data_IF_931161047438
#
_entry.id   IF_931161047438
#
_cell.length_a   1.000
_cell.length_b   1.000
_cell.length_c   1.000
_cell.angle_alpha   90.00
_cell.angle_beta   90.00
_cell.angle_gamma   90.00
#
_symmetry.space_group_name_H-M   'P 1'
#
loop_
_entity.id
_entity.type
_entity.pdbx_description
1 polymer ?
#
# COMPACT_ATOMS: atom_id res chain seq x y z
N UNK A 1 20.26 -18.83 -18.79
CA UNK A 1 20.26 -17.32 -18.95
C UNK A 1 20.55 -16.87 -20.13
N UNK A 2 20.44 -15.57 -21.13
CA UNK A 2 21.00 -15.24 -21.81
C UNK A 2 22.05 -13.14 -20.92
N UNK A 3 22.24 -12.85 -21.71
CA UNK A 3 22.85 -11.29 -21.25
C UNK A 3 21.51 -10.49 -21.05
N UNK A 4 20.29 -10.62 -21.40
CA UNK A 4 19.29 -9.84 -21.64
C UNK A 4 17.53 -9.87 -20.47
N UNK A 5 18.51 -10.92 -20.38
CA UNK A 5 17.81 -11.82 -19.10
C UNK A 5 18.08 -11.56 -17.96
N UNK A 6 19.58 -11.68 -17.81
CA UNK A 6 20.31 -10.99 -16.65
C UNK A 6 20.66 -9.98 -16.69
N UNK A 7 20.42 -8.59 -17.68
CA UNK A 7 19.54 -7.53 -17.59
C UNK A 7 18.74 -7.17 -16.30
N UNK A 8 17.21 -7.85 -17.30
CA UNK A 8 16.03 -7.87 -16.45
C UNK A 8 16.17 -7.85 -15.18
N UNK A 9 17.17 -9.28 -14.97
CA UNK A 9 16.94 -9.76 -13.65
C UNK A 9 18.05 -8.77 -12.42
N UNK A 10 18.61 -8.56 -13.14
CA UNK A 10 19.60 -7.34 -12.31
C UNK A 10 18.66 -6.16 -11.55
N UNK A 11 18.20 -5.63 -13.01
CA UNK A 11 17.52 -4.23 -12.63
C UNK A 11 16.14 -4.41 -11.26
N UNK A 12 15.72 -6.19 -11.73
CA UNK A 12 14.39 -6.72 -11.04
C UNK A 12 15.48 -6.97 -9.45
N UNK A 13 16.49 -7.02 -9.11
CA UNK A 13 16.59 -7.45 -7.91
C UNK A 13 17.44 -5.94 -7.56
N UNK A 14 17.91 -5.06 -7.54
CA UNK A 14 17.62 -3.83 -7.10
C UNK A 14 16.48 -3.31 -6.79
N UNK A 15 15.35 -3.39 -6.84
CA UNK A 15 14.02 -3.00 -6.63
C UNK A 15 14.16 -2.62 -5.01
N UNK A 16 14.36 -3.63 -4.45
CA UNK A 16 14.01 -3.27 -2.75
C UNK A 16 15.19 -2.72 -2.52
N UNK A 17 16.41 -2.71 -2.36
CA UNK A 17 17.97 -1.32 -2.48
C UNK A 17 17.10 0.08 -3.22
N UNK A 18 16.79 -0.27 -4.31
CA UNK A 18 16.41 1.19 -4.11
C UNK A 18 15.54 1.63 -3.54
N UNK A 19 14.31 1.42 -3.21
CA UNK A 19 13.41 1.90 -2.16
C UNK A 19 13.79 2.06 -1.04
N UNK A 20 14.83 1.23 -0.60
CA UNK A 20 15.46 1.76 1.12
C UNK A 20 16.29 2.64 0.60
N UNK A 21 17.31 2.71 -0.62
CA UNK A 21 17.92 4.32 -0.83
C UNK A 21 17.03 5.43 -0.86
N UNK A 22 15.72 5.01 -1.44
CA UNK A 22 14.53 6.44 -1.51
C UNK A 22 14.58 6.71 -0.07
N UNK A 23 14.42 5.75 0.73
CA UNK A 23 13.54 6.30 2.12
C UNK A 23 15.24 6.87 2.90
N UNK A 24 16.13 6.06 2.52
CA UNK A 24 17.59 6.82 2.79
C UNK A 24 17.68 8.69 2.62
N UNK A 25 17.41 8.80 1.60
CA UNK A 25 17.59 10.19 0.91
C UNK A 25 16.20 10.79 1.43
N UNK A 26 15.25 10.50 1.83
CA UNK A 26 14.25 11.22 2.35
C UNK A 26 14.74 11.42 3.82
N UNK A 27 15.19 10.56 4.69
CA UNK A 27 15.47 10.96 5.85
C UNK A 27 16.71 12.09 6.15
N UNK A 28 16.89 12.67 5.26
CA UNK A 28 18.39 13.69 4.80
C UNK A 28 18.41 14.41 4.51
N UNK A 29 18.25 15.85 5.07
CA UNK A 29 17.97 17.27 4.65
C UNK A 29 19.10 17.66 3.22
N UNK A 30 20.52 17.13 3.39
CA UNK A 30 21.39 17.75 2.43
C UNK A 30 22.50 16.57 1.99
N UNK A 31 22.24 15.19 1.00
CA UNK A 31 22.91 14.18 1.00
C UNK A 31 24.42 14.87 0.26
N UNK A 32 25.70 14.21 0.96
CA UNK A 32 26.70 14.50 0.78
C UNK A 32 27.25 13.11 -0.24
N UNK A 33 28.42 13.80 -0.99
CA UNK A 33 28.77 12.60 -2.29
C UNK A 33 29.09 11.37 -1.21
N UNK A 34 29.60 11.22 -0.20
CA UNK A 34 30.34 10.01 0.30
C UNK A 34 28.78 9.31 0.94
N UNK A 35 27.80 9.60 1.34
CA UNK A 35 26.20 9.18 1.47
C UNK A 35 25.95 8.30 0.48
N UNK A 36 25.87 9.02 -1.12
CA UNK A 36 25.41 8.61 -2.25
C UNK A 36 26.31 7.48 -2.27
N UNK A 37 27.42 6.92 -2.00
CA UNK A 37 28.66 6.54 -2.83
C UNK A 37 28.66 5.15 -1.17
N UNK A 38 27.87 5.71 -0.32
CA UNK A 38 27.92 4.58 0.97
C UNK A 38 26.69 3.56 0.70
N UNK A 39 25.40 4.39 0.07
CA UNK A 39 24.45 3.39 -0.10
C UNK A 39 24.85 2.52 -1.47
N UNK A 40 25.36 3.40 -2.58
CA UNK A 40 26.02 2.36 -3.50
C UNK A 40 26.69 1.27 -3.26
N UNK A 41 27.74 1.47 -2.49
CA UNK A 41 28.79 0.54 -1.99
C UNK A 41 28.10 -0.44 -1.34
N UNK A 42 27.35 -0.25 -0.54
CA UNK A 42 26.75 -1.73 0.00
C UNK A 42 25.90 -2.12 0.46
N UNK A 43 24.62 -1.42 -0.90
CA UNK A 43 23.71 -2.26 -0.96
C UNK A 43 24.24 -3.49 -3.02
N UNK A 44 24.98 -2.26 -3.52
CA UNK A 44 25.66 -3.39 -4.62
C UNK A 44 26.52 -4.41 -4.18
N UNK A 45 27.41 -4.28 -3.17
CA UNK A 45 28.00 -5.26 -2.64
C UNK A 45 27.33 -6.46 -2.40
N UNK A 46 26.22 -6.38 -0.89
CA UNK A 46 25.56 -7.58 -1.00
C UNK A 46 24.51 -8.13 -1.87
N UNK A 47 24.16 -7.25 -2.52
CA UNK A 47 23.11 -7.85 -3.92
C UNK A 47 24.12 -8.44 -4.91
N UNK A 48 25.53 -8.49 -5.45
CA UNK A 48 26.07 -9.17 -5.76
C UNK A 48 26.69 -10.32 -4.65
N UNK A 49 26.76 -10.05 -3.81
CA UNK A 49 28.12 -11.13 -2.85
C UNK A 49 26.73 -11.96 -2.47
N UNK A 50 24.99 -12.31 -2.48
CA UNK A 50 24.36 -13.19 -1.81
C UNK A 50 24.16 -13.72 -2.93
N UNK A 51 23.99 -13.83 -4.35
CA UNK A 51 23.81 -14.55 -5.30
C UNK A 51 24.96 -15.19 -5.64
N UNK A 52 26.09 -14.97 -5.53
CA UNK A 52 27.38 -15.88 -5.42
C UNK A 52 27.57 -17.08 -4.42
N UNK A 53 27.04 -16.66 -3.10
CA UNK A 53 27.04 -17.27 -1.90
C UNK A 53 25.90 -18.26 -1.96
N UNK A 54 24.87 -17.74 -3.08
CA UNK A 54 23.75 -18.62 -3.25
C UNK A 54 24.05 -19.87 -4.28
N UNK A 55 24.95 -19.44 -5.42
CA UNK A 55 25.33 -20.20 -6.45
C UNK A 55 26.48 -21.69 -5.22
N UNK A 56 27.49 -20.79 -4.61
CA UNK A 56 28.72 -22.19 -4.14
C UNK A 56 27.55 -22.83 -2.91
N UNK A 57 26.51 -22.43 -2.43
CA UNK A 57 25.50 -23.48 -1.31
C UNK A 57 24.92 -23.92 -2.01
N UNK A 58 24.62 -23.86 -3.59
CA UNK A 58 23.54 -24.79 -4.12
C UNK A 58 22.34 -25.04 -3.61
N UNK A 59 22.13 -26.19 -3.94
CA UNK A 59 20.37 -26.57 -3.28
C UNK A 59 20.55 -27.55 -2.19
N UNK A 60 21.89 -27.55 -1.45
CA UNK A 60 21.94 -28.46 -0.49
C UNK A 60 21.45 -27.64 0.88
N UNK A 61 21.15 -26.48 0.77
CA UNK A 61 20.43 -25.74 1.73
C UNK A 61 19.22 -24.64 1.20
N UNK A 62 18.70 -25.22 -0.05
CA UNK A 62 17.44 -24.28 -0.16
C UNK A 62 16.49 -24.16 0.61
N UNK A 63 15.91 -25.51 0.93
CA UNK A 63 14.85 -25.37 1.73
C UNK A 63 14.91 -24.70 3.38
N UNK A 64 16.16 -24.59 3.92
CA UNK A 64 16.53 -23.57 5.34
C UNK A 64 16.63 -22.24 4.85
N UNK A 65 17.27 -22.23 3.55
CA UNK A 65 17.41 -20.58 3.29
C UNK A 65 16.13 -20.09 3.27
N UNK A 66 15.38 -20.33 1.96
CA UNK A 66 14.05 -19.88 1.43
C UNK A 66 12.45 -19.77 2.94
N UNK A 67 12.88 -20.77 3.35
CA UNK A 67 12.25 -20.82 4.84
C UNK A 67 12.15 -19.96 5.88
N UNK A 68 13.73 -19.24 6.08
CA UNK A 68 14.12 -18.79 7.05
C UNK A 68 14.11 -17.02 6.37
N UNK A 69 14.64 -16.98 5.49
CA UNK A 69 14.84 -15.71 4.62
C UNK A 69 14.01 -14.50 4.82
N UNK A 70 12.53 -14.67 4.83
CA UNK A 70 11.62 -13.71 4.47
C UNK A 70 11.20 -13.46 6.15
N UNK A 71 11.07 -14.21 6.98
CA UNK A 71 10.74 -14.05 8.46
C UNK A 71 11.88 -12.96 9.03
N UNK A 72 13.47 -12.88 8.42
CA UNK A 72 14.94 -12.26 8.93
C UNK A 72 14.16 -10.76 8.53
N UNK A 73 13.91 -11.15 6.81
CA UNK A 73 13.79 -9.82 6.39
C UNK A 73 12.30 -8.85 6.80
N UNK A 74 11.19 -9.58 7.15
CA UNK A 74 10.14 -8.61 7.85
C UNK A 74 10.76 -8.56 8.87
N UNK A 75 11.30 -9.18 9.95
CA UNK A 75 11.77 -8.70 11.58
C UNK A 75 12.72 -7.43 11.55
N UNK A 76 13.92 -7.42 10.48
CA UNK A 76 14.54 -6.12 10.33
C UNK A 76 14.06 -5.20 9.51
N UNK A 77 12.88 -5.41 8.78
CA UNK A 77 12.91 -3.96 7.75
C UNK A 77 11.38 -3.32 8.70
N UNK A 78 10.71 -4.37 9.54
CA UNK A 78 9.89 -3.52 10.69
C UNK A 78 10.10 -2.79 11.65
N UNK A 79 11.24 -3.60 12.35
CA UNK A 79 12.24 -2.76 13.15
C UNK A 79 12.83 -1.44 12.98
N UNK A 80 13.64 -1.45 11.70
CA UNK A 80 13.81 -0.62 10.85
C UNK A 80 13.03 0.53 10.67
N UNK A 81 11.92 -0.25 9.98
CA UNK A 81 10.54 1.24 9.97
C UNK A 81 10.16 2.04 10.98
N UNK A 82 9.53 0.79 11.94
CA UNK A 82 9.48 1.19 13.30
C UNK A 82 10.10 2.47 13.98
N UNK A 83 11.46 2.00 13.65
CA UNK A 83 12.10 2.85 14.88
C UNK A 83 12.02 4.43 13.88
N UNK A 84 12.35 4.42 12.66
CA UNK A 84 12.14 5.54 11.41
C UNK A 84 10.42 6.36 12.05
N UNK A 85 9.72 5.51 11.90
CA UNK A 85 8.02 6.23 12.54
C UNK A 85 7.85 7.06 13.57
N UNK A 86 8.64 6.11 14.82
CA UNK A 86 9.00 6.20 15.93
C UNK A 86 9.72 8.03 16.19
N UNK A 87 10.92 8.05 15.43
CA UNK A 87 11.95 9.21 15.33
C UNK A 87 11.36 10.36 14.80
N UNK A 88 10.16 9.98 13.89
CA UNK A 88 9.29 11.15 13.19
C UNK A 88 8.62 12.09 14.41
N UNK A 89 8.29 11.42 15.97
CA UNK A 89 7.20 11.87 16.22
C UNK A 89 8.54 12.40 17.31
N UNK A 90 9.71 12.54 17.70
CA UNK A 90 10.53 12.94 18.25
C UNK A 90 10.69 14.57 18.24
N UNK A 91 11.63 15.13 18.86
CA UNK A 91 12.27 16.45 18.76
C UNK A 91 13.29 16.67 17.84
N UNK A 92 12.76 17.96 16.39
CA UNK A 92 13.29 17.86 15.55
C UNK A 92 14.79 17.94 15.42
N UNK A 93 15.98 18.03 16.48
CA UNK A 93 16.71 17.56 16.89
C UNK A 93 18.00 16.34 17.40
N UNK A 94 16.79 15.69 17.16
CA UNK A 94 17.41 14.05 17.67
C UNK A 94 17.74 13.09 16.52
N UNK A 95 17.30 13.30 15.07
CA UNK A 95 17.19 11.74 14.14
C UNK A 95 18.32 12.44 13.54
N UNK A 96 19.53 11.13 14.13
CA UNK A 96 20.73 10.92 13.30
C UNK A 96 20.25 10.19 12.20
N UNK A 97 20.58 10.62 10.58
CA UNK A 97 20.31 10.15 9.41
C UNK A 97 21.49 8.41 9.41
N UNK A 98 20.37 7.44 9.79
CA UNK A 98 21.37 6.21 10.03
C UNK A 98 22.31 5.62 9.09
N UNK A 99 23.14 6.18 8.58
CA UNK A 99 24.19 5.83 7.48
C UNK A 99 25.17 5.26 8.69
N UNK A 100 24.90 5.00 9.72
CA UNK A 100 25.87 3.85 10.70
C UNK A 100 26.43 2.33 9.90
N UNK A 101 27.35 2.16 10.34
CA UNK A 101 28.07 0.86 9.93
C UNK A 101 26.57 -0.52 10.17
N UNK A 102 26.42 -0.25 11.00
CA UNK A 102 25.39 -1.24 12.10
C UNK A 102 24.30 -0.98 11.24
N UNK A 103 23.40 -0.51 10.61
CA UNK A 103 22.34 -0.07 10.26
C UNK A 103 22.56 -0.32 8.73
N UNK A 104 23.56 0.45 8.17
CA UNK A 104 23.63 0.01 7.10
C UNK A 104 23.68 -1.44 6.62
N UNK A 105 24.53 -2.02 7.39
CA UNK A 105 24.87 -3.55 7.50
C UNK A 105 23.74 -4.22 7.20
N UNK A 106 22.79 -4.00 7.93
CA UNK A 106 21.38 -4.61 8.51
C UNK A 106 20.46 -4.72 7.32
N UNK A 107 20.41 -3.57 7.13
CA UNK A 107 19.33 -2.98 5.56
C UNK A 107 19.78 -3.69 4.34
N UNK A 108 21.34 -3.82 3.87
CA UNK A 108 21.50 -4.60 2.99
C UNK A 108 21.43 -5.55 3.21
N UNK A 109 21.60 -6.69 4.09
CA UNK A 109 21.73 -8.09 4.31
C UNK A 109 20.14 -8.23 3.80
N UNK A 110 19.16 -7.52 4.76
CA UNK A 110 17.66 -8.07 4.59
C UNK A 110 16.94 -7.60 3.26
N UNK A 111 17.88 -6.60 2.96
CA UNK A 111 17.09 -6.48 0.82
C UNK A 111 18.00 -6.82 0.04
N UNK A 112 19.21 -7.96 0.65
CA UNK A 112 19.73 -8.84 -0.55
C UNK A 112 19.44 -10.29 -0.47
N UNK A 113 18.70 -10.59 0.56
CA UNK A 113 18.18 -12.16 1.01
C UNK A 113 17.48 -12.60 -0.18
N UNK A 114 16.99 -12.07 -0.95
CA UNK A 114 16.05 -12.80 -2.22
C UNK A 114 16.75 -13.07 -3.16
N UNK A 115 17.97 -12.43 -3.16
CA UNK A 115 19.44 -12.10 -4.13
C UNK A 115 19.80 -13.06 -3.75
N UNK A 116 19.90 -14.17 -2.49
CA UNK A 116 20.81 -15.71 -1.96
C UNK A 116 19.87 -16.75 -2.61
N UNK A 117 18.53 -16.63 -3.14
CA UNK A 117 17.40 -17.21 -3.58
C UNK A 117 18.04 -17.32 -5.27
N UNK A 118 18.22 -16.53 -5.91
CA UNK A 118 18.55 -16.09 -7.72
C UNK A 118 19.85 -16.36 -7.74
N UNK A 119 20.80 -16.86 -6.86
CA UNK A 119 22.12 -17.39 -6.79
C UNK A 119 22.23 -18.98 -6.75
N UNK A 120 20.91 -19.35 -6.37
CA UNK A 120 20.59 -20.90 -6.25
C UNK A 120 20.29 -21.13 -7.67
N UNK A 121 19.04 -20.86 -8.06
CA UNK A 121 18.67 -20.47 -9.49
C UNK A 121 19.90 -20.39 -10.77
N UNK A 122 20.95 -19.91 -10.74
CA UNK A 122 22.23 -20.00 -11.24
C UNK A 122 22.17 -21.71 -11.71
N UNK A 123 22.13 -22.41 -10.48
CA UNK A 123 22.62 -23.73 -10.77
C UNK A 123 21.80 -24.39 -11.45
N UNK A 124 20.41 -24.33 -11.31
CA UNK A 124 19.26 -24.86 -12.37
C UNK A 124 19.45 -24.30 -13.53
N UNK A 125 19.51 -23.27 -13.88
CA UNK A 125 19.48 -22.13 -14.95
C UNK A 125 20.92 -21.91 -14.95
N UNK A 126 21.86 -22.30 -15.51
CA UNK A 126 22.77 -21.81 -16.22
C UNK A 126 23.14 -20.40 -16.85
N UNK A 127 23.66 -19.16 -16.24
CA UNK A 127 24.10 -18.19 -17.01
C UNK A 127 25.34 -18.40 -18.33
N UNK A 128 24.64 -17.97 -19.20
CA UNK A 128 25.03 -18.50 -20.48
C UNK A 128 25.66 -17.11 -21.74
N UNK A 129 26.68 -16.39 -21.17
CA UNK A 129 27.34 -14.71 -21.66
C UNK A 129 28.28 -15.23 -22.65
N UNK A 130 28.83 -16.02 -21.90
CA UNK A 130 30.38 -16.09 -23.05
C UNK A 130 30.60 -17.45 -23.51
N UNK A 131 30.95 -18.41 -24.25
CA UNK A 131 31.35 -19.35 -24.36
C UNK A 131 32.56 -19.62 -23.43
N UNK A 132 32.60 -19.69 -22.02
CA UNK A 132 33.83 -20.54 -21.07
C UNK A 132 32.88 -20.51 -20.08
N UNK A 133 33.42 -20.99 -18.88
CA UNK A 133 33.18 -21.88 -17.69
C UNK A 133 32.19 -21.43 -17.09
N UNK A 134 31.54 -22.27 -16.11
CA UNK A 134 30.27 -21.97 -15.34
C UNK A 134 30.43 -20.59 -14.57
N UNK A 135 31.66 -20.90 -13.77
CA UNK A 135 32.28 -19.99 -12.71
C UNK A 135 32.24 -18.07 -13.34
N UNK A 136 33.17 -18.11 -14.62
CA UNK A 136 33.13 -17.06 -15.12
C UNK A 136 31.87 -15.98 -15.39
N UNK A 137 30.70 -17.07 -16.06
CA UNK A 137 29.40 -16.60 -16.32
C UNK A 137 28.91 -16.27 -14.96
N UNK A 138 29.08 -16.65 -13.91
CA UNK A 138 28.25 -16.22 -12.71
C UNK A 138 28.78 -14.94 -12.13
N UNK A 139 30.49 -15.29 -12.04
CA UNK A 139 31.32 -13.95 -11.64
C UNK A 139 30.69 -12.38 -12.28
N UNK A 140 30.54 -12.90 -13.80
CA UNK A 140 29.95 -11.45 -14.68
C UNK A 140 28.44 -11.43 -13.94
N UNK A 141 27.71 -12.47 -13.53
CA UNK A 141 26.21 -12.36 -13.73
C UNK A 141 26.40 -11.46 -11.71
N UNK A 142 26.92 -11.55 -10.64
CA UNK A 142 27.09 -10.99 -9.70
C UNK A 142 28.02 -9.94 -9.90
N UNK A 143 28.86 -9.57 -10.58
CA UNK A 143 29.37 -8.36 -10.99
C UNK A 143 28.36 -7.05 -11.75
N UNK A 144 27.76 -7.72 -12.39
CA UNK A 144 26.69 -6.94 -13.32
C UNK A 144 25.32 -6.42 -12.44
N UNK A 145 25.21 -7.53 -11.70
CA UNK A 145 23.95 -7.37 -10.48
C UNK A 145 24.36 -6.46 -9.25
N UNK A 146 25.64 -6.47 -9.01
CA UNK A 146 25.93 -5.33 -8.26
C UNK A 146 26.74 -3.90 -8.28
N UNK A 147 26.67 -3.92 -9.88
CA UNK A 147 27.00 -2.31 -10.60
C UNK A 147 25.67 -1.76 -10.61
N UNK A 148 24.74 -2.94 -11.29
CA UNK A 148 23.37 -1.99 -11.75
C UNK A 148 22.58 -1.52 -10.03
N UNK A 149 22.85 -2.30 -8.94
CA UNK A 149 22.19 -2.06 -7.72
C UNK A 149 23.21 -1.00 -7.27
N UNK A 150 24.37 -0.96 -7.06
CA UNK A 150 24.96 0.69 -7.24
C UNK A 150 24.59 1.85 -7.69
N UNK A 151 24.58 1.67 -8.70
CA UNK A 151 24.13 2.92 -9.69
C UNK A 151 22.63 3.29 -9.30
N UNK A 152 21.81 2.01 -9.00
CA UNK A 152 20.25 2.50 -8.68
C UNK A 152 20.24 2.78 -7.71
N UNK A 153 20.82 2.79 -6.52
CA UNK A 153 20.67 3.06 -5.19
C UNK A 153 21.30 4.08 -4.95
N UNK A 154 22.58 4.46 -5.42
CA UNK A 154 22.51 6.17 -5.55
C UNK A 154 21.50 7.36 -6.23
N UNK A 155 21.23 6.45 -7.54
CA UNK A 155 19.75 7.46 -8.02
C UNK A 155 18.94 7.31 -6.97
N UNK A 156 18.48 6.04 -6.48
CA UNK A 156 17.59 6.48 -5.61
C UNK A 156 17.26 7.34 -4.02
N UNK A 157 18.73 7.29 -3.27
CA UNK A 157 19.11 8.18 -2.91
C UNK A 157 19.00 9.93 -3.20
N UNK A 158 19.15 9.84 -4.80
CA UNK A 158 18.84 11.38 -5.60
C UNK A 158 17.65 11.95 -5.36
N UNK A 159 16.68 10.76 -5.71
CA UNK A 159 15.53 10.71 -5.75
C UNK A 159 14.83 11.37 -4.15
N UNK A 160 15.12 10.60 -3.23
CA UNK A 160 14.67 10.67 -1.79
C UNK A 160 15.49 11.73 -1.51
N UNK A 161 16.11 12.67 -1.76
CA UNK A 161 16.76 13.50 -0.60
C UNK A 161 16.23 14.95 -1.59
N UNK A 162 15.69 14.70 -3.02
CA UNK A 162 14.95 16.05 -3.75
C UNK A 162 13.45 16.07 -2.84
N UNK A 163 12.72 14.87 -2.49
CA UNK A 163 11.80 14.93 -1.81
C UNK A 163 11.90 15.46 -0.06
N UNK A 164 13.10 14.94 0.81
CA UNK A 164 13.23 15.14 1.55
C UNK A 164 13.68 16.80 2.25
N UNK A 165 13.94 17.56 1.61
CA UNK A 165 14.65 18.61 1.92
C UNK A 165 13.77 19.74 2.28
N UNK A 166 12.38 19.37 2.18
CA UNK A 166 10.98 19.66 2.43
C UNK A 166 10.39 19.91 3.24
N UNK A 167 10.44 18.23 3.64
CA UNK A 167 9.73 18.14 4.64
C UNK A 167 10.14 16.68 5.07
N UNK A 168 11.55 16.78 6.85
CA UNK A 168 11.76 16.25 7.94
C UNK A 168 10.85 14.89 8.27
N UNK A 169 9.85 15.15 8.72
CA UNK A 169 9.02 14.45 9.38
C UNK A 169 8.26 13.73 8.81
N UNK A 170 7.70 14.08 8.05
CA UNK A 170 6.77 13.14 6.91
C UNK A 170 7.93 12.31 6.23
N UNK A 171 8.79 12.67 5.97
CA UNK A 171 9.85 11.97 4.64
C UNK A 171 9.99 10.56 5.99
N UNK A 172 10.42 11.01 7.07
CA UNK A 172 10.75 9.64 8.22
C UNK A 172 9.46 8.44 8.30
N UNK A 173 8.37 9.42 8.80
CA UNK A 173 6.57 8.31 8.45
C UNK A 173 6.53 7.77 7.00
N UNK A 174 7.19 7.74 6.00
CA UNK A 174 6.73 7.89 4.45
C UNK A 174 8.19 6.49 4.48
N UNK A 175 9.23 6.96 5.01
CA UNK A 175 10.08 6.03 4.75
C UNK A 175 10.06 4.63 5.54
N UNK A 176 9.78 4.90 6.90
CA UNK A 176 9.34 3.95 7.50
C UNK A 176 8.36 3.12 7.21
N UNK A 177 7.51 3.46 6.77
CA UNK A 177 5.92 2.98 6.43
C UNK A 177 6.62 1.89 4.96
N UNK A 178 7.22 2.96 4.22
CA UNK A 178 7.75 1.58 2.68
C UNK A 178 8.89 0.31 3.29
N UNK A 179 9.23 0.80 4.29
CA UNK A 179 10.29 -0.52 4.55
C UNK A 179 9.29 -1.61 5.24
N UNK A 180 8.28 -1.45 6.07
CA UNK A 180 7.42 -2.35 6.71
C UNK A 180 6.67 -3.04 5.82
N UNK A 181 6.17 -2.56 4.79
CA UNK A 181 5.59 -2.78 3.43
C UNK A 181 6.63 -3.54 2.77
N UNK A 182 8.13 -3.54 2.48
CA UNK A 182 8.90 -4.44 2.05
C UNK A 182 8.91 -5.40 3.05
N UNK A 183 9.36 -5.43 4.09
CA UNK A 183 9.28 -6.43 4.97
C UNK A 183 7.85 -7.58 5.15
N UNK A 184 6.74 -6.51 4.85
CA UNK A 184 5.99 -7.46 5.19
C UNK A 184 5.14 -8.41 3.44
N UNK A 185 5.45 -7.82 2.65
CA UNK A 185 5.75 -8.29 1.20
C UNK A 185 6.22 -9.70 1.35
N UNK A 186 7.48 -9.14 1.91
CA UNK A 186 8.80 -10.88 1.70
C UNK A 186 8.27 -11.55 2.39
N UNK A 187 7.40 -11.53 3.92
CA UNK A 187 6.94 -12.61 4.61
C UNK A 187 5.21 -13.34 3.99
N UNK A 188 4.92 -12.50 3.30
CA UNK A 188 3.52 -12.61 2.50
C UNK A 188 3.93 -13.36 1.26
N UNK A 189 4.55 -13.07 0.77
CA UNK A 189 5.16 -13.89 -0.41
C UNK A 189 5.61 -15.29 0.02
N UNK A 190 6.51 -15.56 0.60
CA UNK A 190 6.78 -16.71 1.57
C UNK A 190 5.56 -17.84 2.09
N UNK A 191 4.76 -17.06 3.00
CA UNK A 191 4.03 -17.61 3.72
C UNK A 191 2.74 -18.43 2.54
N UNK A 192 3.13 -17.79 1.29
CA UNK A 192 1.60 -18.66 0.40
C UNK A 192 2.38 -19.87 -0.13
N UNK A 193 1.99 -20.64 0.23
CA UNK A 193 2.16 -22.31 -0.39
C UNK A 193 1.56 -22.38 -1.79
N UNK A 194 0.86 -21.23 -2.36
CA UNK A 194 0.44 -21.70 -3.72
C UNK A 194 0.86 -20.63 -5.11
N UNK A 195 2.04 -20.05 -4.54
CA UNK A 195 2.69 -19.37 -5.51
C UNK A 195 1.63 -18.53 -6.24
N UNK A 196 0.78 -18.06 -5.56
CA UNK A 196 -0.56 -17.23 -6.17
C UNK A 196 -0.06 -15.48 -5.32
N UNK A 197 0.64 -15.03 -4.73
CA UNK A 197 0.89 -14.16 -3.65
C UNK A 197 2.59 -13.63 -5.05
N UNK A 198 3.50 -14.77 -5.33
CA UNK A 198 4.23 -14.63 -6.24
C UNK A 198 4.10 -13.49 -7.27
N UNK A 199 3.43 -13.18 -7.95
CA UNK A 199 2.91 -12.76 -9.02
C UNK A 199 2.53 -11.07 -8.75
N UNK A 200 3.31 -10.63 -9.44
CA UNK A 200 3.78 -8.91 -9.04
C UNK A 200 2.45 -8.10 -9.18
N UNK A 201 1.63 -8.45 -9.94
CA UNK A 201 0.15 -8.20 -10.20
C UNK A 201 -0.98 -8.57 -8.81
N UNK A 202 -0.30 -9.03 -7.43
CA UNK A 202 -1.27 -8.89 -6.28
C UNK A 202 -0.96 -7.43 -5.43
N UNK A 203 0.36 -7.47 -5.02
CA UNK A 203 0.57 -6.26 -4.45
C UNK A 203 0.57 -4.84 -5.09
N UNK A 204 1.03 -4.76 -6.55
CA UNK A 204 0.70 -3.68 -7.39
C UNK A 204 -1.01 -3.14 -7.48
N UNK A 205 -1.65 -4.33 -7.53
CA UNK A 205 -3.28 -4.63 -7.10
C UNK A 205 -3.94 -3.49 -6.07
N UNK A 206 -3.11 -3.89 -4.95
CA UNK A 206 -3.51 -3.75 -3.49
C UNK A 206 -2.98 -2.02 -3.16
N UNK A 207 -1.70 -1.56 -4.14
CA UNK A 207 -1.66 -0.25 -3.75
C UNK A 207 -1.98 0.86 -4.77
N UNK A 208 -2.89 -0.01 -5.82
CA UNK A 208 -3.65 0.92 -6.61
C UNK A 208 -4.50 2.13 -6.01
N UNK A 209 -5.03 2.13 -4.80
CA UNK A 209 -5.65 3.07 -3.96
C UNK A 209 -5.01 4.27 -3.74
N UNK A 210 -3.94 3.86 -3.32
CA UNK A 210 -2.92 4.19 -3.24
C UNK A 210 -2.44 5.91 -4.21
N UNK A 211 -2.37 5.29 -5.12
CA UNK A 211 -2.45 6.26 -6.37
C UNK A 211 -3.36 7.02 -6.59
N UNK A 212 -4.56 6.67 -6.17
CA UNK A 212 -5.98 7.54 -6.03
C UNK A 212 -4.99 9.17 -4.91
N UNK A 213 -5.08 8.23 -3.67
CA UNK A 213 -5.31 9.01 -2.87
C UNK A 213 -3.67 9.97 -3.11
N UNK A 214 -2.55 9.45 -3.32
CA UNK A 214 -1.75 10.41 -3.94
C UNK A 214 -1.64 11.13 -5.13
N UNK A 215 -2.56 11.24 -6.03
CA UNK A 215 -3.03 12.15 -6.95
C UNK A 215 -3.70 13.13 -6.71
N UNK A 216 -5.24 12.98 -5.35
CA UNK A 216 -6.00 13.51 -4.80
C UNK A 216 -5.17 14.82 -3.98
N UNK A 217 -4.32 14.03 -3.11
CA UNK A 217 -3.19 14.82 -2.19
C UNK A 217 -3.04 15.92 -3.19
N UNK A 218 -1.67 15.85 -4.24
CA UNK A 218 -1.13 16.22 -5.13
C UNK A 218 -1.55 17.61 -5.57
N UNK A 219 -3.27 17.51 -5.53
CA UNK A 219 -3.97 18.62 -6.41
C UNK A 219 -3.39 20.30 -5.59
N UNK A 220 -3.06 19.81 -3.77
CA UNK A 220 -2.65 20.86 -2.84
C UNK A 220 -1.61 21.92 -3.72
N UNK A 221 -0.67 21.25 -4.52
CA UNK A 221 0.17 22.10 -5.57
C UNK A 221 -0.18 22.77 -6.26
N UNK A 222 -1.13 22.44 -6.75
CA UNK A 222 -1.71 23.16 -8.28
C UNK A 222 -1.92 24.58 -6.74
N UNK A 223 -1.83 25.91 -7.50
CA UNK A 223 -1.72 26.95 -6.44
C UNK A 223 -2.98 27.54 -6.47
N UNK A 224 -4.72 26.91 -6.51
CA UNK A 224 -5.72 27.39 -6.39
C UNK A 224 -5.86 26.56 -4.71
N UNK A 225 -6.14 26.94 -3.88
CA UNK A 225 -6.39 26.66 -2.13
C UNK A 225 -7.87 26.35 -1.81
N UNK A 226 -8.80 27.11 -2.89
CA UNK A 226 -9.98 26.80 -2.65
C UNK A 226 -11.14 26.32 -3.87
N UNK A 227 -11.89 25.28 -3.77
CA UNK A 227 -12.63 24.51 -4.86
C UNK A 227 -13.93 25.05 -4.64
N UNK A 228 -14.52 25.10 -5.76
CA UNK A 228 -16.18 25.67 -5.68
C UNK A 228 -16.81 24.30 -4.98
N UNK A 229 -17.57 24.60 -4.33
CA UNK A 229 -19.35 24.18 -3.96
C UNK A 229 -19.38 23.04 -5.19
N UNK A 230 -19.55 23.83 -6.03
CA UNK A 230 -20.28 22.79 -7.22
C UNK A 230 -19.62 21.68 -7.29
N UNK A 231 -18.35 22.06 -7.30
CA UNK A 231 -17.12 21.03 -7.63
C UNK A 231 -16.90 19.76 -6.03
N UNK A 232 -17.19 20.78 -5.32
CA UNK A 232 -17.77 19.75 -3.86
C UNK A 232 -18.22 18.45 -4.21
N UNK A 233 -19.52 19.29 -4.19
CA UNK A 233 -20.40 18.22 -4.58
C UNK A 233 -20.30 17.09 -5.39
N UNK A 234 -19.99 17.57 -6.86
CA UNK A 234 -19.71 16.55 -7.47
C UNK A 234 -18.70 15.76 -7.36
N UNK A 235 -17.61 16.03 -6.61
CA UNK A 235 -16.62 14.88 -5.96
C UNK A 235 -17.53 13.91 -4.89
N UNK A 236 -18.19 14.67 -3.83
CA UNK A 236 -19.23 13.59 -3.01
C UNK A 236 -20.17 12.81 -3.33
N UNK A 237 -20.49 13.58 -4.53
CA UNK A 237 -21.49 12.50 -4.72
C UNK A 237 -20.94 11.18 -5.64
N UNK A 238 -19.98 11.25 -6.46
CA UNK A 238 -19.32 10.60 -7.68
C UNK A 238 -18.51 10.04 -6.46
N UNK A 239 -17.77 9.71 -5.36
CA UNK A 239 -17.36 8.86 -4.74
C UNK A 239 -17.95 8.07 -4.20
N UNK A 240 -19.50 8.84 -3.53
CA UNK A 240 -20.18 8.32 -2.80
C UNK A 240 -20.68 7.31 -3.67
N UNK A 241 -21.07 7.77 -4.81
CA UNK A 241 -21.73 6.51 -5.99
C UNK A 241 -20.84 5.75 -6.45
N UNK A 242 -19.36 5.73 -6.05
CA UNK A 242 -18.84 4.65 -6.29
C UNK A 242 -19.06 3.62 -4.94
N UNK A 243 -18.80 4.23 -3.70
CA UNK A 243 -18.78 3.60 -2.98
C UNK A 243 -19.97 2.51 -2.65
N UNK A 244 -21.26 3.10 -2.70
CA UNK A 244 -22.39 2.57 -2.38
C UNK A 244 -22.22 1.09 -3.78
N UNK A 245 -21.64 1.16 -4.97
CA UNK A 245 -22.40 0.47 -5.91
C UNK A 245 -20.87 -0.64 -5.85
N UNK A 246 -19.39 -0.07 -4.82
CA UNK A 246 -18.62 -1.23 -4.54
C UNK A 246 -19.82 -2.27 -3.38
N UNK A 247 -20.01 -1.76 -2.32
CA UNK A 247 -20.71 -2.30 -1.36
C UNK A 247 -21.81 -3.34 -1.28
N UNK A 248 -22.53 -2.61 -3.01
CA UNK A 248 -23.80 -3.81 -3.16
C UNK A 248 -23.28 -4.88 -4.61
N UNK A 249 -22.15 -4.47 -5.28
CA UNK A 249 -21.96 -5.81 -6.74
C UNK A 249 -20.33 -6.20 -6.22
N UNK A 250 -19.96 -5.78 -5.62
CA UNK A 250 -18.20 -5.86 -4.45
C UNK A 250 -18.42 -6.99 -3.53
N UNK A 251 -19.69 -6.38 -2.58
CA UNK A 251 -18.91 -7.13 -1.30
C UNK A 251 -20.80 -7.96 -1.37
N UNK A 252 -21.96 -7.46 -1.05
CA UNK A 252 -23.19 -7.63 -0.41
C UNK A 252 -23.48 -8.87 -1.46
N UNK A 253 -23.90 -8.74 -2.85
CA UNK A 253 -23.67 -9.70 -3.77
C UNK A 253 -22.89 -11.08 -3.70
N UNK A 254 -21.45 -11.02 -3.97
CA UNK A 254 -20.49 -12.23 -3.72
C UNK A 254 -21.23 -12.63 -2.15
N UNK A 255 -21.07 -12.15 -1.64
CA UNK A 255 -21.14 -12.42 0.06
C UNK A 255 -22.36 -13.49 -0.15
N UNK A 256 -23.54 -13.24 -0.75
CA UNK A 256 -25.21 -14.22 -0.37
C UNK A 256 -24.51 -15.39 -1.24
N UNK A 257 -23.79 -15.27 -2.79
CA UNK A 257 -23.48 -16.44 -2.91
C UNK A 257 -22.20 -17.29 -2.91
N UNK A 258 -21.55 -16.70 -1.78
CA UNK A 258 -20.48 -17.90 -1.07
C UNK A 258 -21.01 -18.33 -0.02
N UNK A 259 -22.63 -18.17 0.97
CA UNK A 259 -22.87 -18.69 1.58
C UNK A 259 -24.33 -19.51 1.13
N UNK A 260 -24.57 -19.34 -0.31
CA UNK A 260 -25.69 -20.22 -0.67
C UNK A 260 -25.57 -21.71 -0.61
N UNK A 261 -24.22 -22.80 -0.18
CA UNK A 261 -23.57 -24.15 0.05
C UNK A 261 -23.96 -24.31 1.29
N UNK A 262 -23.72 -23.26 2.17
CA UNK A 262 -23.75 -23.79 3.92
C UNK A 262 -24.76 -23.52 4.36
N UNK A 263 -25.28 -22.43 4.07
CA UNK A 263 -27.01 -22.25 4.30
C UNK A 263 -27.81 -21.97 3.91
N UNK A 264 -29.34 -23.20 4.20
CA UNK A 264 -30.35 -22.66 3.39
C UNK A 264 -31.27 -21.47 3.38
N UNK A 265 -30.76 -20.68 3.91
CA UNK A 265 -30.91 -19.32 4.01
C UNK A 265 -29.71 -18.00 4.08
N UNK A 266 -29.26 -17.94 2.92
CA UNK A 266 -27.94 -17.33 2.62
C UNK A 266 -27.77 -15.86 3.81
N UNK A 267 -29.15 -15.32 2.74
CA UNK A 267 -29.48 -13.95 3.22
C UNK A 267 -29.94 -13.59 4.63
N UNK A 268 -29.67 -14.28 5.95
CA UNK A 268 -29.88 -14.03 6.67
C UNK A 268 -28.38 -13.98 7.71
N UNK A 269 -27.25 -14.72 7.21
CA UNK A 269 -26.50 -14.59 7.88
C UNK A 269 -25.63 -13.34 6.82
N UNK A 270 -25.71 -12.78 6.36
CA UNK A 270 -25.24 -11.65 5.24
C UNK A 270 -25.89 -10.62 5.84
N UNK A 271 -27.41 -10.40 6.29
CA UNK A 271 -27.81 -9.41 6.95
C UNK A 271 -27.19 -8.83 8.30
N UNK A 272 -26.65 -10.20 8.92
CA UNK A 272 -26.15 -10.11 10.26
C UNK A 272 -24.85 -9.37 10.35
N UNK A 273 -24.21 -9.92 9.50
CA UNK A 273 -23.05 -9.60 9.26
C UNK A 273 -22.59 -8.24 8.37
N UNK A 274 -23.50 -7.66 7.80
CA UNK A 274 -24.03 -6.11 7.40
C UNK A 274 -24.25 -5.26 8.42
N UNK A 275 -25.23 -6.00 9.83
CA UNK A 275 -25.58 -5.01 10.40
C UNK A 275 -24.00 -5.13 11.43
N UNK A 276 -23.56 -6.05 11.95
CA UNK A 276 -22.32 -6.17 12.51
C UNK A 276 -21.73 -4.55 11.88
N UNK A 277 -21.01 -5.06 10.44
CA UNK A 277 -20.44 -3.71 9.63
C UNK A 277 -20.47 -2.62 10.48
N UNK A 278 -21.72 -2.27 9.87
CA UNK A 278 -22.75 -0.84 10.45
C UNK A 278 -22.14 -0.84 11.90
N UNK A 279 -22.71 -1.62 12.83
CA UNK A 279 -22.31 -1.11 14.29
C UNK A 279 -20.65 -0.97 14.51
N UNK A 280 -20.31 -1.42 13.90
CA UNK A 280 -18.42 -1.89 13.67
C UNK A 280 -18.31 -0.38 13.08
N UNK A 281 -18.46 0.28 12.70
CA UNK A 281 -18.50 1.51 11.89
C UNK A 281 -18.83 2.49 12.30
N UNK A 282 -20.01 2.72 13.45
CA UNK A 282 -20.60 3.42 14.34
C UNK A 282 -19.42 3.51 15.64
N UNK A 283 -19.19 2.25 15.88
CA UNK A 283 -18.22 2.09 17.31
C UNK A 283 -16.66 3.15 16.92
N UNK A 284 -16.12 2.76 15.39
CA UNK A 284 -15.13 3.80 15.13
C UNK A 284 -15.45 5.07 15.13
N UNK A 285 -16.44 5.31 14.72
CA UNK A 285 -16.74 7.21 14.86
C UNK A 285 -16.87 7.51 16.10
N UNK A 286 -17.51 6.99 17.38
CA UNK A 286 -17.75 7.53 18.66
C UNK A 286 -16.56 7.10 19.58
N UNK A 287 -15.48 6.21 18.97
CA UNK A 287 -14.36 6.27 20.16
C UNK A 287 -12.97 6.71 19.31
N UNK A 288 -12.97 7.51 18.02
CA UNK A 288 -11.95 8.29 17.43
C UNK A 288 -12.72 9.27 17.24
N UNK A 289 -11.63 10.20 17.71
CA UNK A 289 -11.92 11.55 17.75
C UNK A 289 -11.46 12.34 16.64
N UNK A 290 -12.27 12.43 15.54
CA UNK A 290 -12.26 13.28 14.04
C UNK A 290 -12.97 14.46 14.07
N UNK A 291 -12.64 15.41 12.81
CA UNK A 291 -13.27 16.46 12.47
C UNK A 291 -13.63 16.19 10.93
N UNK A 292 -15.03 16.51 10.71
CA UNK A 292 -15.38 16.76 9.25
C UNK A 292 -14.92 18.50 8.48
N UNK A 293 -14.25 18.95 8.05
CA UNK A 293 -13.54 19.94 7.60
C UNK A 293 -14.27 21.09 6.92
N UNK A 294 -15.17 20.50 6.09
CA UNK A 294 -16.05 21.03 6.02
C UNK A 294 -16.79 21.67 6.17
N UNK A 295 -17.92 20.64 7.46
CA UNK A 295 -18.94 20.77 8.21
C UNK A 295 -18.65 21.43 9.29
N UNK A 296 -17.08 21.70 9.72
CA UNK A 296 -16.35 21.59 11.23
C UNK A 296 -17.07 21.08 11.99
N UNK A 297 -17.85 19.79 12.36
CA UNK A 297 -18.45 18.77 13.23
C UNK A 297 -17.20 18.04 13.17
N UNK A 298 -17.09 18.11 14.86
CA UNK A 298 -16.27 17.28 15.56
C UNK A 298 -16.98 16.21 16.43
N UNK A 299 -16.33 14.57 16.07
CA UNK A 299 -16.82 13.74 16.57
C UNK A 299 -16.09 12.57 17.33
N UNK A 300 -17.06 11.53 17.90
CA UNK A 300 -15.72 10.88 19.17
C UNK A 300 -15.18 11.25 20.34
N UNK A 301 -14.63 11.10 21.46
CA UNK A 301 -14.12 11.61 22.42
C UNK A 301 -13.22 12.78 22.78
N UNK A 302 -14.42 13.80 23.28
CA UNK A 302 -13.06 15.10 23.73
C UNK A 302 -11.53 14.85 23.52
N UNK A 303 -10.75 14.91 22.69
CA UNK A 303 -9.27 15.14 22.85
C UNK A 303 -8.24 16.18 22.62
N UNK A 304 -7.07 16.44 22.96
CA UNK A 304 -6.15 17.25 22.49
C UNK A 304 -5.37 16.76 21.81
N UNK A 305 -6.14 16.47 20.67
CA UNK A 305 -5.00 15.86 19.36
C UNK A 305 -5.13 17.00 18.26
N UNK A 306 -4.37 17.12 17.52
CA UNK A 306 -3.79 18.37 16.27
C UNK A 306 -5.01 18.43 15.47
N UNK A 307 -5.35 19.28 15.08
CA UNK A 307 -6.61 19.91 14.62
C UNK A 307 -6.83 18.93 13.20
N UNK A 308 -5.30 19.04 12.52
CA UNK A 308 -4.97 18.47 11.40
C UNK A 308 -4.95 17.08 11.12
N UNK A 309 -4.61 16.70 12.30
CA UNK A 309 -4.90 15.02 12.96
C UNK A 309 -5.99 14.53 12.82
N UNK A 310 -7.17 15.36 13.58
CA UNK A 310 -8.64 15.01 13.32
C UNK A 310 -9.52 14.87 11.90
N UNK A 311 -8.88 15.68 11.35
CA UNK A 311 -9.51 15.93 9.87
C UNK A 311 -8.45 14.64 9.20
N UNK A 312 -7.21 14.10 9.42
CA UNK A 312 -6.76 12.71 8.53
C UNK A 312 -7.61 11.79 9.25
N UNK A 313 -7.86 11.67 10.78
CA UNK A 313 -7.91 10.63 11.16
C UNK A 313 -9.69 10.40 10.60
N UNK A 314 -10.32 11.86 10.10
CA UNK A 314 -12.20 11.12 9.49
C UNK A 314 -11.70 10.21 8.44
N UNK A 315 -11.13 10.99 7.31
CA UNK A 315 -10.61 9.36 6.04
C UNK A 315 -10.15 8.16 6.44
N UNK A 316 -9.29 7.74 7.43
CA UNK A 316 -8.60 7.17 7.85
C UNK A 316 -9.67 6.43 8.46
N UNK A 317 -10.95 5.76 8.88
CA UNK A 317 -12.02 5.46 9.12
C UNK A 317 -12.59 4.94 8.29
N UNK A 318 -13.24 5.93 7.07
CA UNK A 318 -13.41 5.60 6.10
C UNK A 318 -12.66 4.49 5.09
N UNK A 319 -11.27 4.58 5.15
CA UNK A 319 -10.19 3.64 4.31
C UNK A 319 -10.25 2.54 4.97
N UNK A 320 -10.82 2.11 6.24
CA UNK A 320 -10.80 0.76 7.17
C UNK A 320 -11.81 -0.28 6.11
N UNK A 321 -13.19 -0.39 6.16
CA UNK A 321 -13.82 -0.75 5.22
C UNK A 321 -13.20 -1.02 3.77
N UNK A 322 -12.64 0.07 2.87
CA UNK A 322 -11.87 -0.34 2.02
C UNK A 322 -10.69 -1.23 1.63
N UNK A 323 -9.94 -1.11 2.53
CA UNK A 323 -9.13 -1.77 2.86
C UNK A 323 -9.23 -3.40 3.15
N UNK A 324 -10.43 -3.55 3.88
CA UNK A 324 -10.96 -4.80 4.12
C UNK A 324 -11.74 -5.17 2.76
N UNK A 325 -12.80 -4.50 2.16
CA UNK A 325 -13.03 -5.18 1.05
C UNK A 325 -12.16 -5.47 -0.14
N UNK A 326 -10.82 -4.26 -0.18
CA UNK A 326 -9.45 -5.32 -0.94
C UNK A 326 -8.97 -6.23 -0.55
N UNK A 327 -9.05 -6.68 0.30
CA UNK A 327 -8.10 -7.69 0.95
C UNK A 327 -9.05 -8.84 0.97
N UNK A 328 -10.31 -8.72 1.00
CA UNK A 328 -11.25 -10.22 0.88
C UNK A 328 -11.25 -10.16 -0.56
N UNK A 329 -11.55 -9.15 -1.22
CA UNK A 329 -11.49 -9.72 -3.00
C UNK A 329 -10.57 -10.37 -3.42
N UNK A 330 -9.27 -9.62 -2.94
CA UNK A 330 -7.97 -10.58 -4.09
C UNK A 330 -7.30 -11.60 -2.92
N UNK A 331 -7.82 -12.00 -1.85
CA UNK A 331 -8.06 -13.28 -0.99
C UNK A 331 -9.03 -14.22 -2.05
N UNK A 332 -10.23 -14.04 -2.16
CA UNK A 332 -10.69 -14.61 -3.17
C UNK A 332 -10.39 -15.08 -4.61
N UNK A 333 -9.90 -13.99 -5.08
CA UNK A 333 -9.30 -14.22 -6.50
C UNK A 333 -7.71 -15.42 -6.00
N UNK A 334 -7.40 -15.16 -4.91
CA UNK A 334 -5.88 -16.02 -4.63
C UNK A 334 -6.38 -17.50 -4.36
N UNK A 335 -7.36 -17.83 -3.90
CA UNK A 335 -8.14 -19.21 -3.79
C UNK A 335 -9.01 -19.58 -4.65
N UNK A 336 -9.04 -18.54 -5.83
CA UNK A 336 -9.56 -18.61 -7.32
C UNK A 336 -11.28 -19.56 -7.21
N UNK A 337 -11.64 -18.55 -6.08
CA UNK A 337 -13.21 -19.06 -5.75
C UNK A 337 -14.02 -18.60 -6.58
N UNK A 338 -14.83 -19.80 -6.77
CA UNK A 338 -15.46 -19.54 -8.27
C UNK A 338 -16.75 -18.38 -8.38
N UNK A 339 -17.02 -18.29 -7.44
CA UNK A 339 -18.45 -16.91 -6.92
C UNK A 339 -17.96 -15.26 -6.76
N UNK A 340 -16.32 -15.47 -7.09
CA UNK A 340 -15.67 -14.15 -7.19
C UNK A 340 -15.21 -13.92 -8.71
N UNK A 341 -15.51 -13.11 -9.36
CA UNK A 341 -14.79 -13.04 -10.82
C UNK A 341 -13.46 -12.66 -11.02
N UNK A 342 -12.51 -12.69 -11.66
CA UNK A 342 -11.26 -12.59 -11.65
C UNK A 342 -10.72 -11.37 -11.70
N UNK A 343 -11.65 -10.78 -12.91
CA UNK A 343 -11.44 -9.17 -12.81
C UNK A 343 -12.58 -8.54 -11.73
N UNK A 344 -13.00 -9.11 -10.63
CA UNK A 344 -13.34 -8.52 -9.55
C UNK A 344 -11.99 -7.49 -8.95
N UNK A 345 -11.12 -8.30 -8.46
CA UNK A 345 -10.21 -7.48 -7.77
C UNK A 345 -9.57 -6.33 -8.28
N UNK A 346 -9.28 -6.42 -9.66
CA UNK A 346 -8.86 -5.07 -10.35
C UNK A 346 -9.78 -4.01 -10.49
N UNK A 347 -11.14 -4.42 -10.59
CA UNK A 347 -12.20 -3.33 -10.25
C UNK A 347 -12.34 -2.39 -9.68
N UNK A 348 -12.34 -3.47 -8.51
CA UNK A 348 -12.51 -2.98 -6.81
C UNK A 348 -11.19 -1.86 -6.90
N UNK A 349 -10.33 -2.20 -7.03
CA UNK A 349 -8.95 -1.39 -7.01
C UNK A 349 -8.85 -0.55 -7.47
N UNK A 350 -9.37 -0.11 -8.54
CA UNK A 350 -9.68 1.12 -9.81
C UNK A 350 -11.13 2.08 -9.19
N UNK A 351 -11.40 1.05 -8.58
CA UNK A 351 -12.75 2.16 -8.32
C UNK A 351 -12.57 2.69 -6.98
N UNK A 352 -11.88 1.73 -6.42
CA UNK A 352 -11.48 2.78 -4.77
C UNK A 352 -10.58 4.20 -5.51
N UNK A 353 -9.15 3.57 -6.08
CA UNK A 353 -8.55 4.73 -6.51
C UNK A 353 -8.90 5.99 -6.97
N UNK A 354 -10.24 5.80 -7.86
CA UNK A 354 -11.09 6.88 -8.39
C UNK A 354 -11.50 7.73 -7.26
N UNK A 355 -12.12 7.09 -6.41
CA UNK A 355 -12.70 8.10 -5.33
C UNK A 355 -11.64 8.38 -4.19
N UNK A 356 -10.98 8.04 -4.22
CA UNK A 356 -9.69 8.47 -3.40
C UNK A 356 -8.79 9.69 -3.75
N UNK A 357 -9.30 9.87 -4.53
CA UNK A 357 -8.74 11.08 -5.14
C UNK A 357 -9.21 12.53 -4.71
N UNK A 358 -10.89 12.40 -4.61
CA UNK A 358 -11.38 13.46 -3.75
C UNK A 358 -11.26 13.16 -2.32
N UNK A 359 -11.25 12.44 -1.21
CA UNK A 359 -11.20 11.75 0.02
C UNK A 359 -10.12 12.59 0.22
N UNK A 360 -8.79 12.12 -0.25
CA UNK A 360 -7.33 12.87 -0.24
C UNK A 360 -7.41 14.19 -0.46
N UNK A 361 -7.55 14.98 -1.33
CA UNK A 361 -8.27 16.03 -1.51
C UNK A 361 -8.95 16.95 -0.83
N UNK A 362 -10.52 15.89 -0.06
CA UNK A 362 -10.88 16.78 1.08
C UNK A 362 -9.58 16.88 2.65
N UNK A 363 -9.10 16.06 2.85
CA UNK A 363 -8.07 15.77 3.85
C UNK A 363 -6.77 17.23 3.49
N UNK A 364 -6.36 17.38 2.18
CA UNK A 364 -5.04 17.91 2.08
C UNK A 364 -5.67 19.71 1.75
N UNK A 365 -6.87 19.88 1.33
CA UNK A 365 -7.20 21.34 1.59
C UNK A 365 -7.40 21.72 2.49
N UNK A 366 -8.50 21.80 3.05
CA UNK A 366 -8.77 22.24 4.20
C UNK A 366 -7.71 22.43 5.08
N UNK A 367 -6.61 21.46 5.54
CA UNK A 367 -5.53 21.73 6.31
C UNK A 367 -4.54 22.86 5.93
N UNK A 368 -4.41 22.57 4.34
CA UNK A 368 -4.25 23.93 3.58
C UNK A 368 -4.63 25.59 3.97
N UNK A 369 -5.84 25.32 3.63
CA UNK A 369 -6.68 26.14 3.94
C UNK A 369 -6.55 27.21 5.38
N UNK A 370 -6.50 26.01 6.50
CA UNK A 370 -6.27 26.46 7.82
C UNK A 370 -4.77 26.92 7.71
N UNK A 371 -4.19 27.18 7.33
CA UNK A 371 -2.52 27.79 7.52
C UNK A 371 -1.19 26.76 7.80
N UNK A 372 -1.51 25.35 7.53
CA UNK A 372 -0.76 24.30 7.51
C UNK A 372 0.17 24.64 6.22
N UNK A 373 1.64 24.14 5.90
CA UNK A 373 2.09 23.98 4.75
C UNK A 373 1.74 23.29 3.90
N UNK A 374 1.92 23.32 2.55
CA UNK A 374 1.37 22.49 1.54
C UNK A 374 1.77 21.34 1.38
N UNK A 375 3.78 21.16 1.51
CA UNK A 375 3.74 19.34 1.79
C UNK A 375 3.12 18.84 3.03
N UNK A 376 2.59 19.66 4.22
CA UNK A 376 2.26 18.53 5.42
C UNK A 376 0.93 18.48 5.13
N UNK A 377 -0.18 19.42 4.55
CA UNK A 377 -1.13 19.11 3.83
C UNK A 377 -0.88 17.64 2.71
N UNK A 378 -0.35 18.01 1.92
CA UNK A 378 0.05 17.06 1.13
C UNK A 378 -0.05 15.61 1.87
N UNK A 379 0.95 15.22 2.62
CA UNK A 379 1.85 14.49 3.13
C UNK A 379 0.83 13.94 4.16
N UNK A 380 -0.20 14.69 4.56
CA UNK A 380 -1.23 13.50 5.48
C UNK A 380 -1.95 13.46 4.56
N UNK A 381 -2.64 13.99 3.42
CA UNK A 381 -3.05 13.11 2.77
C UNK A 381 -2.85 12.31 2.01
N UNK A 382 -1.29 11.64 1.81
CA UNK A 382 -1.12 10.27 1.22
C UNK A 382 -1.24 9.31 2.57
N UNK A 383 -1.19 9.91 3.77
CA UNK A 383 -0.84 9.49 4.83
C UNK A 383 -2.57 8.45 5.15
N UNK A 384 -3.23 9.38 5.19
CA UNK A 384 -4.54 8.99 5.43
C UNK A 384 -4.81 7.93 4.57
N UNK A 385 -4.60 7.30 3.41
CA UNK A 385 -4.75 6.38 2.45
C UNK A 385 -3.54 5.32 2.88
N UNK A 386 -2.43 5.24 3.85
CA UNK A 386 -1.99 4.05 3.71
C UNK A 386 -2.44 2.67 4.69
N UNK A 387 -3.59 2.96 5.46
CA UNK A 387 -4.47 2.01 5.84
C UNK A 387 -5.18 1.04 5.30
N UNK A 388 -5.00 1.51 3.77
CA UNK A 388 -6.10 0.89 2.77
C UNK A 388 -4.96 -0.44 2.43
N UNK A 389 -3.78 -0.18 1.89
CA UNK A 389 -2.87 -1.59 1.57
C UNK A 389 -2.60 -2.66 2.61
N UNK A 390 -2.29 -1.63 3.93
CA UNK A 390 -2.00 -2.46 5.43
C UNK A 390 -3.32 -3.09 5.54
N UNK A 391 -4.46 -2.43 5.75
CA UNK A 391 -6.02 -3.53 6.26
C UNK A 391 -6.35 -4.88 4.82
N UNK A 392 -5.82 -4.44 3.33
CA UNK A 392 -5.72 -5.12 2.61
C UNK A 392 -4.99 -6.43 2.63
N UNK A 393 -3.72 -5.92 2.70
CA UNK A 393 -2.95 -7.17 3.27
C UNK A 393 -3.25 -8.27 4.33
N UNK A 394 -3.76 -7.21 5.70
CA UNK A 394 -4.08 -7.93 6.64
C UNK A 394 -5.42 -8.59 6.70
N UNK A 395 -6.35 -8.20 5.72
CA UNK A 395 -7.29 -9.20 5.39
C UNK A 395 -7.12 -10.28 4.38
N UNK A 396 -6.12 -10.10 3.53
CA UNK A 396 -5.76 -11.20 2.48
C UNK A 396 -5.15 -12.35 3.32
N UNK A 397 -4.41 -11.80 4.78
CA UNK A 397 -3.63 -13.16 5.46
C UNK A 397 -4.50 -13.30 6.75
N UNK A 398 -5.75 -12.79 6.68
CA UNK A 398 -6.58 -13.42 7.97
C UNK A 398 -7.61 -14.40 6.94
N UNK A 399 -8.01 -14.07 6.00
CA UNK A 399 -9.04 -14.75 4.76
C UNK A 399 -8.25 -16.53 4.42
N UNK A 400 -6.68 -15.99 4.10
CA UNK A 400 -6.25 -17.39 3.72
C UNK A 400 -5.89 -18.42 5.10
N UNK A 401 -6.15 -17.84 5.95
CA UNK A 401 -5.71 -18.59 7.92
C UNK A 401 -7.58 -19.25 7.72
N UNK A 402 -8.44 -18.17 7.52
CA UNK A 402 -9.47 -18.83 7.82
C UNK A 402 -10.42 -18.96 6.19
N UNK A 403 -10.58 -19.54 5.59
CA UNK A 403 -11.50 -19.58 3.92
C UNK A 403 -12.45 -19.44 4.31
N UNK A 404 -13.26 -19.96 5.39
CA UNK A 404 -14.68 -20.10 5.54
C UNK A 404 -15.34 -18.53 6.20
N UNK A 405 -14.36 -17.95 6.46
CA UNK A 405 -14.90 -16.33 7.21
C UNK A 405 -15.14 -15.04 5.97
N UNK A 406 -14.44 -15.98 4.87
CA UNK A 406 -14.40 -14.40 3.51
C UNK A 406 -16.22 -13.85 3.37
N UNK A 407 -17.11 -14.80 2.92
CA UNK A 407 -18.66 -14.09 2.41
C UNK A 407 -18.87 -13.58 3.99
N UNK A 408 -18.45 -13.63 4.66
CA UNK A 408 -19.33 -12.73 6.17
C UNK A 408 -18.59 -11.22 6.72
N UNK A 409 -16.75 -11.51 6.57
CA UNK A 409 -16.02 -10.17 6.42
C UNK A 409 -16.42 -9.56 4.82
N UNK A 410 -16.85 -9.60 3.84
CA UNK A 410 -17.41 -9.21 3.15
C UNK A 410 -18.79 -8.38 3.31
N UNK A 411 -19.94 -9.20 3.61
CA UNK A 411 -20.84 -8.80 3.99
C UNK A 411 -21.25 -7.83 5.33
N UNK A 412 -20.26 -7.67 6.34
CA UNK A 412 -19.45 -6.71 6.77
C UNK A 412 -19.00 -5.40 6.59
N UNK A 413 -17.88 -5.51 5.80
CA UNK A 413 -16.84 -4.24 4.95
C UNK A 413 -18.38 -3.85 3.82
N UNK A 414 -19.03 -4.63 3.43
CA UNK A 414 -20.29 -3.69 3.03
C UNK A 414 -21.19 -3.05 3.56
N UNK A 415 -21.75 -3.39 5.25
CA UNK A 415 -22.43 -2.99 5.77
C UNK A 415 -21.65 -1.65 6.39
N UNK A 416 -20.41 -1.58 6.36
CA UNK A 416 -19.37 -0.66 6.92
C UNK A 416 -19.30 0.58 5.90
N UNK A 417 -19.01 0.10 4.76
CA UNK A 417 -18.92 1.04 3.67
C UNK A 417 -20.59 1.73 3.62
N UNK A 418 -21.60 1.26 3.35
CA UNK A 418 -22.70 1.47 3.36
C UNK A 418 -23.10 2.73 4.19
N UNK A 419 -23.04 2.30 5.67
CA UNK A 419 -23.01 3.57 6.92
C UNK A 419 -22.11 4.56 6.58
N UNK A 420 -20.93 4.39 6.37
CA UNK A 420 -19.88 5.63 6.02
C UNK A 420 -20.39 6.42 5.12
N UNK A 421 -20.15 5.99 3.95
CA UNK A 421 -21.44 6.89 2.96
C UNK A 421 -22.34 7.80 2.93
N UNK A 422 -23.63 6.98 3.82
CA UNK A 422 -24.60 7.66 4.13
C UNK A 422 -24.35 8.88 5.13
N UNK A 423 -23.70 8.82 6.49
CA UNK A 423 -22.99 9.55 7.48
C UNK A 423 -22.57 11.06 6.30
N UNK A 424 -21.80 10.67 5.47
CA UNK A 424 -21.11 12.02 4.93
C UNK A 424 -21.48 12.95 3.66
N UNK A 425 -23.05 11.94 3.20
CA UNK A 425 -23.31 12.38 1.78
C UNK A 425 -24.28 14.07 2.64
N UNK A 426 -25.21 13.50 3.91
CA UNK A 426 -25.29 14.99 4.25
C UNK A 426 -24.80 15.79 4.75
N UNK A 427 -23.54 15.25 5.41
CA UNK A 427 -22.84 16.70 6.12
C UNK A 427 -21.97 17.66 4.58
N UNK A 428 -22.09 17.08 3.55
CA UNK A 428 -21.63 17.94 2.37
C UNK A 428 -22.34 18.48 1.29
N UNK A 429 -23.66 18.15 1.59
CA UNK A 429 -25.05 18.12 0.53
C UNK A 429 -25.77 19.20 1.60
N UNK A 430 -25.53 20.02 2.58
CA UNK A 430 -26.76 20.65 3.37
C UNK A 430 -27.07 21.75 2.32
N UNK A 431 -27.91 21.90 1.10
CA UNK A 431 -28.30 23.08 0.67
C UNK A 431 -29.20 22.54 -0.39
N UNK A 432 -30.31 23.42 -1.19
CA UNK A 432 -31.26 23.18 -1.52
C UNK A 432 -31.34 22.41 -3.05
N UNK A 433 -30.21 22.66 -3.96
CA UNK A 433 -29.77 22.66 -4.95
C UNK A 433 -28.65 21.67 -5.21
N UNK A 434 -28.53 20.56 -5.15
CA UNK A 434 -27.82 19.88 -4.99
C UNK A 434 -27.99 19.14 -6.57
N UNK A 435 -28.39 19.03 -7.26
CA UNK A 435 -28.81 18.22 -9.06
C UNK A 435 -27.74 17.62 -9.02
N UNK A 436 -26.32 18.78 -9.40
CA UNK A 436 -24.72 18.19 -10.15
C UNK A 436 -24.20 17.03 -8.85
N UNK A 437 -24.24 17.18 -7.72
CA UNK A 437 -24.05 15.95 -7.17
C UNK A 437 -24.97 14.87 -6.94
N UNK A 438 -26.34 15.01 -6.65
CA UNK A 438 -26.76 13.68 -7.07
C UNK A 438 -26.62 12.90 -8.38
N UNK A 439 -26.54 14.14 -9.53
CA UNK A 439 -26.11 13.18 -11.37
C UNK A 439 -24.55 12.70 -10.78
N UNK A 440 -24.00 13.28 -10.32
CA UNK A 440 -22.30 12.51 -9.95
C UNK A 440 -22.77 11.61 -9.40
N UNK A 441 -23.40 11.46 -8.43
CA UNK A 441 -23.64 10.03 -7.72
C UNK A 441 -24.19 9.05 -8.49
N UNK A 442 -25.31 8.71 -9.55
CA UNK A 442 -25.59 8.07 -10.26
C UNK A 442 -24.70 7.59 -11.57
N UNK A 443 -23.70 8.79 -12.07
CA UNK A 443 -22.86 8.33 -12.98
C UNK A 443 -21.96 7.35 -12.19
N UNK A 444 -21.02 7.75 -11.25
CA UNK A 444 -20.56 7.42 -10.68
C UNK A 444 -20.89 5.56 -10.09
N UNK A 445 -22.23 5.56 -9.71
CA UNK A 445 -22.61 3.87 -9.44
C UNK A 445 -22.86 3.22 -10.54
N UNK A 446 -23.46 3.66 -11.63
CA UNK A 446 -23.59 3.00 -13.23
C UNK A 446 -22.00 2.87 -13.41
N UNK A 447 -21.21 3.63 -13.27
CA UNK A 447 -19.75 3.29 -13.77
C UNK A 447 -19.52 2.13 -13.20
N UNK A 448 -19.48 1.89 -12.11
CA UNK A 448 -19.27 0.81 -11.34
C UNK A 448 -19.64 -0.01 -11.36
N UNK A 449 -20.83 -0.21 -11.56
CA UNK A 449 -22.16 -1.50 -11.94
C UNK A 449 -21.64 -1.91 -13.19
N UNK A 450 -21.37 -1.13 -13.95
CA UNK A 450 -20.94 -1.64 -15.29
C UNK A 450 -19.49 -2.03 -15.67
N UNK A 451 -18.11 -1.69 -14.63
CA UNK A 451 -16.99 -2.26 -14.32
C UNK A 451 -17.39 -3.82 -13.95
N UNK A 452 -18.36 -3.80 -12.89
CA UNK A 452 -18.81 -5.12 -12.44
C UNK A 452 -19.44 -6.02 -13.66
N UNK A 453 -20.16 -5.55 -14.61
CA UNK A 453 -21.26 -6.65 -15.41
C UNK A 453 -20.45 -6.76 -16.81
N UNK A 454 -19.91 -5.82 -16.97
CA UNK A 454 -19.48 -5.98 -18.59
C UNK A 454 -18.37 -6.81 -18.58
N UNK A 455 -17.31 -7.75 -17.92
CA UNK A 455 -16.88 -8.68 -17.66
C UNK A 455 -17.24 -10.05 -17.08
N UNK A 456 -18.43 -10.51 -17.37
CA UNK A 456 -19.14 -11.56 -16.58
C UNK A 456 -19.74 -12.19 -17.99
N UNK A 457 -20.12 -11.47 -19.25
CA UNK A 457 -20.03 -12.10 -20.27
C UNK A 457 -18.91 -12.74 -21.20
#
# INVERSE_FOLDING_TARGET
MGLFELLLLSVGLAMDAFAVSICKGLAVKKVTIKEYLLCGIWFGTFQGLMPFIGYLVGSRFENLITAVAPWVAFILLTLIGGNMIKESFGPPEEAKPGFDVKTMFMMAIATSIDALAVGITFVAVPVKVFDSGKMINVLFAVAMIAVITCIISMIGVKIGNLFGTRYKSGSEIMGGTILIFIGLRSLITHLDRSQVLSDGDTIFGMLIPLIGTLLGAAIVYAKRNNISDDLRMIFVGGASGIMISIAVWGMLEPSVAGLKEAHTNAVVPVILCFAAGVILHLLLDNIIPHTHAYSDITEGPKSGLDPDMKVMLTEVIHHIPEGVSLGVIYAGHFMKTEWISVSAAFVLAVAIAIQNIPEALFVSLPIREKGSTTGKAFFMGIVSGVPIPLLGIITVIVVLLFPAALPYIMAASGGAMIYATIEEIPLIANRKDNDKGALAFVIGFAIVMLMFFFRRS
#
